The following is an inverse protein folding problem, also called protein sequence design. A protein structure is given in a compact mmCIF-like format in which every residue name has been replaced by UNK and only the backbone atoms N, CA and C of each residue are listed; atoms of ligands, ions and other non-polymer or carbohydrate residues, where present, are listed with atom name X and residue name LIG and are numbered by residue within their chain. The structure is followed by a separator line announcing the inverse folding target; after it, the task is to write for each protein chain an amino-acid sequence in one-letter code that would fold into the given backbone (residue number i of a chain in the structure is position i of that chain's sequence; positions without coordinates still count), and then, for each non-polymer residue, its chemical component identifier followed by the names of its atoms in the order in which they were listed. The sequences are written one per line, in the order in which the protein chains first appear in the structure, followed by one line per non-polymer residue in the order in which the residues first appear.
data_IF_131150295831
#
_entry.id   IF_131150295831
#
_cell.length_a   1.000
_cell.length_b   1.000
_cell.length_c   1.000
_cell.angle_alpha   90.00
_cell.angle_beta   90.00
_cell.angle_gamma   90.00
#
_symmetry.space_group_name_H-M   'P 1'
#
loop_
_entity.id
_entity.type
_entity.pdbx_description
1 polymer ?
#
# COMPACT_ATOMS: atom_id res chain seq x y z
N UNK A 1 10.17 45.91 -24.97
CA UNK A 1 9.69 44.38 -25.06
C UNK A 1 10.36 43.25 -23.92
N UNK A 2 10.25 43.01 -23.04
CA UNK A 2 9.21 43.18 -21.84
C UNK A 2 9.23 43.50 -20.83
N UNK A 3 8.64 44.36 -20.35
CA UNK A 3 8.49 44.78 -18.51
C UNK A 3 7.93 43.71 -17.52
N UNK A 4 8.70 43.15 -16.66
CA UNK A 4 8.41 42.79 -15.04
C UNK A 4 6.88 42.94 -14.73
N UNK A 5 6.06 42.19 -15.12
CA UNK A 5 4.45 42.03 -14.41
C UNK A 5 4.30 41.30 -13.08
N UNK A 6 5.30 40.95 -12.58
CA UNK A 6 5.34 40.61 -10.57
C UNK A 6 5.59 41.57 -9.93
N UNK A 7 4.71 43.03 -10.01
CA UNK A 7 4.79 44.01 -8.69
C UNK A 7 3.62 44.63 -8.05
N UNK A 8 2.35 44.53 -9.26
CA UNK A 8 0.95 44.99 -8.80
C UNK A 8 -0.08 44.86 -8.50
N UNK A 9 -0.20 43.58 -7.43
CA UNK A 9 -1.63 42.54 -7.76
C UNK A 9 -1.59 42.52 -5.34
N UNK A 10 -0.91 43.65 -5.16
CA UNK A 10 -0.12 43.27 -3.29
C UNK A 10 -1.44 44.61 -2.78
N UNK A 11 -1.63 45.72 -3.19
CA UNK A 11 -2.08 46.67 -3.02
C UNK A 11 -3.78 47.84 -3.26
N UNK A 12 -4.47 46.65 -3.83
CA UNK A 12 -6.20 47.25 -3.77
C UNK A 12 -7.21 46.11 -3.40
N UNK A 13 -6.93 45.77 -1.95
CA UNK A 13 -8.29 44.96 -1.88
C UNK A 13 -8.00 45.32 -0.19
N UNK A 14 -7.80 46.60 0.07
CA UNK A 14 -8.13 46.98 1.63
C UNK A 14 -8.82 48.35 1.42
N UNK A 15 -9.85 48.25 0.91
CA UNK A 15 -10.98 49.07 1.21
C UNK A 15 -12.11 48.45 0.78
N UNK A 16 -13.20 48.80 2.20
CA UNK A 16 -14.88 49.10 2.02
C UNK A 16 -15.46 47.67 1.79
N UNK A 17 -15.15 46.99 3.19
CA UNK A 17 -16.29 45.94 3.60
C UNK A 17 -16.82 46.74 5.33
N UNK A 18 -16.86 47.89 5.58
CA UNK A 18 -17.39 48.47 6.81
C UNK A 18 -18.73 48.69 6.83
N UNK A 19 -19.50 47.60 6.26
CA UNK A 19 -21.02 47.90 6.31
C UNK A 19 -21.77 46.84 6.47
N UNK A 20 -21.24 45.62 7.45
CA UNK A 20 -22.14 44.69 8.31
C UNK A 20 -22.90 44.90 9.76
N UNK A 21 -22.26 46.20 10.07
CA UNK A 21 -23.08 46.51 11.56
C UNK A 21 -24.39 46.53 12.22
N UNK A 22 -25.09 45.33 11.03
CA UNK A 22 -26.30 45.07 11.93
C UNK A 22 -26.60 43.71 11.90
N UNK A 23 -26.28 42.59 12.60
CA UNK A 23 -27.29 41.52 13.15
C UNK A 23 -27.06 41.05 14.72
N UNK A 24 -28.06 41.25 15.17
CA UNK A 24 -28.16 41.70 16.72
C UNK A 24 -27.73 40.07 17.27
N UNK A 25 -26.60 40.37 17.89
CA UNK A 25 -26.46 38.97 19.21
C UNK A 25 -27.80 39.10 20.80
N UNK A 26 -28.80 39.13 19.96
CA UNK A 26 -29.68 38.70 20.65
C UNK A 26 -29.52 37.29 21.45
N UNK A 27 -29.72 37.51 22.69
CA UNK A 27 -28.65 35.89 23.43
C UNK A 27 -29.82 34.98 23.66
N UNK A 28 -29.93 34.10 22.88
CA UNK A 28 -30.31 32.65 23.19
C UNK A 28 -30.01 32.39 24.55
N UNK A 29 -30.58 32.55 25.56
CA UNK A 29 -30.39 32.15 26.71
C UNK A 29 -30.88 30.53 27.55
N UNK A 30 -29.96 29.68 27.19
CA UNK A 30 -30.12 28.43 26.92
C UNK A 30 -30.95 27.78 28.30
N UNK A 31 -31.60 27.96 28.85
CA UNK A 31 -32.22 28.01 30.48
C UNK A 31 -33.45 27.64 30.05
N UNK A 32 -34.21 27.12 29.21
CA UNK A 32 -35.48 27.01 28.76
C UNK A 32 -36.38 26.37 28.00
N UNK A 33 -35.37 25.46 27.44
CA UNK A 33 -36.12 24.16 26.68
C UNK A 33 -35.89 22.61 27.97
N UNK A 34 -36.94 23.30 28.40
CA UNK A 34 -37.33 21.90 29.10
C UNK A 34 -39.02 21.77 29.06
N UNK A 35 -39.91 21.20 28.71
CA UNK A 35 -41.04 21.42 28.82
C UNK A 35 -41.86 21.35 27.32
N UNK A 36 -41.72 20.81 26.38
CA UNK A 36 -42.40 20.19 25.54
C UNK A 36 -42.02 19.31 24.26
N UNK A 37 -42.17 17.51 25.21
CA UNK A 37 -42.15 16.51 24.63
C UNK A 37 -42.72 15.53 25.68
N UNK A 38 -44.20 15.38 25.49
CA UNK A 38 -45.00 14.80 25.84
C UNK A 38 -45.91 14.35 24.98
N UNK A 39 -46.16 13.89 23.47
CA UNK A 39 -46.74 13.36 22.63
C UNK A 39 -46.36 11.89 22.86
N UNK A 40 -47.69 11.11 22.75
CA UNK A 40 -48.15 9.67 22.38
C UNK A 40 -47.73 9.35 21.62
N UNK A 41 -46.48 9.08 21.01
CA UNK A 41 -46.30 9.23 19.13
C UNK A 41 -44.88 8.83 19.16
N UNK A 42 -43.58 7.74 19.56
CA UNK A 42 -42.64 7.77 19.14
C UNK A 42 -42.72 6.93 17.27
N UNK A 43 -41.93 8.02 16.57
CA UNK A 43 -41.27 7.49 15.96
C UNK A 43 -39.87 6.31 16.74
N UNK A 44 -39.96 5.13 16.84
CA UNK A 44 -38.77 4.70 16.87
C UNK A 44 -37.52 4.78 15.96
N UNK A 45 -36.80 5.52 15.40
CA UNK A 45 -35.95 6.02 14.90
C UNK A 45 -35.28 5.15 15.37
N UNK A 46 -34.80 4.08 14.77
CA UNK A 46 -33.75 3.26 14.59
C UNK A 46 -32.64 4.12 14.20
N UNK A 47 -31.93 4.43 14.84
CA UNK A 47 -30.47 4.64 14.35
C UNK A 47 -29.43 3.59 13.74
N UNK A 48 -29.68 4.57 12.25
CA UNK A 48 -29.02 3.12 11.41
C UNK A 48 -27.65 3.66 11.70
N UNK A 49 -26.88 3.07 12.56
CA UNK A 49 -25.23 3.25 12.92
C UNK A 49 -24.85 2.89 11.35
N UNK A 50 -24.85 4.00 10.34
CA UNK A 50 -23.99 3.89 8.81
C UNK A 50 -22.43 3.73 9.68
N UNK A 51 -22.10 2.51 9.25
CA UNK A 51 -20.72 1.74 9.68
C UNK A 51 -20.28 2.69 8.29
N UNK A 52 -19.32 3.93 8.62
CA UNK A 52 -18.72 4.56 7.30
C UNK A 52 -17.38 3.93 7.10
N UNK A 53 -17.84 2.94 5.80
CA UNK A 53 -16.69 2.59 5.11
C UNK A 53 -15.56 3.33 5.41
N UNK A 54 -13.76 2.86 5.26
CA UNK A 54 -12.84 3.64 5.00
C UNK A 54 -12.21 3.68 3.56
N UNK A 55 -12.59 5.13 3.32
CA UNK A 55 -11.84 5.79 1.78
C UNK A 55 -10.19 5.04 1.68
N UNK A 56 -10.42 4.64 0.36
CA UNK A 56 -8.78 4.50 0.12
C UNK A 56 -8.10 5.92 -0.11
N UNK A 57 -8.98 6.98 -1.47
CA UNK A 57 -8.34 7.99 -1.76
C UNK A 57 -8.13 9.00 -0.43
N UNK A 58 -9.08 8.98 0.85
CA UNK A 58 -9.61 10.05 2.08
C UNK A 58 -8.33 9.60 2.94
N UNK A 59 -8.68 8.58 3.29
CA UNK A 59 -7.69 7.69 4.80
C UNK A 59 -6.27 7.05 4.21
N UNK A 60 -6.83 6.03 3.52
CA UNK A 60 -5.05 5.04 3.24
C UNK A 60 -4.05 5.71 2.50
N UNK A 61 -4.41 6.50 1.42
CA UNK A 61 -3.78 7.39 0.10
C UNK A 61 -2.93 8.14 0.62
N UNK A 62 -3.66 9.32 1.55
CA UNK A 62 -2.28 10.55 2.81
C UNK A 62 -1.66 9.78 3.28
N UNK A 63 -1.92 8.53 3.82
CA UNK A 63 -0.63 8.16 4.92
C UNK A 63 0.16 6.95 3.64
N UNK A 64 0.00 6.43 2.66
CA UNK A 64 1.00 6.42 1.96
C UNK A 64 1.69 6.97 1.01
N UNK A 65 1.08 8.22 0.63
CA UNK A 65 2.04 9.10 -0.05
C UNK A 65 2.67 9.92 0.89
N UNK A 66 2.60 9.69 2.55
CA UNK A 66 3.49 10.79 3.47
C UNK A 66 4.44 9.81 3.78
N UNK A 67 4.24 8.04 3.65
CA UNK A 67 5.14 7.67 4.77
C UNK A 67 5.56 6.21 4.41
N UNK A 68 5.53 6.20 2.70
CA UNK A 68 5.76 4.89 1.83
C UNK A 68 6.28 5.53 0.68
N UNK A 69 5.38 6.17 -0.59
CA UNK A 69 5.85 6.54 -1.50
C UNK A 69 6.03 7.56 -2.08
N UNK A 70 7.24 7.55 -1.28
CA UNK A 70 8.52 9.43 -1.54
C UNK A 70 9.45 8.49 -1.69
N UNK A 71 10.37 9.66 -2.77
CA UNK A 71 11.65 9.29 -3.54
C UNK A 71 12.58 8.67 -2.66
N UNK A 72 13.06 7.41 -3.54
CA UNK A 72 13.80 6.04 -2.67
C UNK A 72 13.30 5.00 -1.81
N UNK A 73 11.95 5.54 -1.28
CA UNK A 73 11.09 4.47 -1.13
C UNK A 73 9.89 3.55 -2.45
N UNK A 74 8.74 3.39 -1.88
CA UNK A 74 7.77 2.32 -2.59
C UNK A 74 7.49 3.52 -3.56
N UNK A 75 8.01 4.05 -4.55
CA UNK A 75 7.55 4.67 -5.73
C UNK A 75 7.75 3.45 -7.12
N UNK A 76 7.27 4.02 -8.00
CA UNK A 76 8.05 3.64 -9.11
C UNK A 76 9.62 3.32 -9.51
N UNK A 77 10.08 2.18 -9.56
CA UNK A 77 11.60 1.98 -9.62
C UNK A 77 12.61 1.96 -8.25
N UNK A 78 11.38 1.67 -6.76
CA UNK A 78 11.90 2.00 -5.93
C UNK A 78 12.00 0.29 -5.58
N UNK A 79 12.74 -0.09 -4.25
CA UNK A 79 12.65 -1.17 -3.68
C UNK A 79 11.37 -2.34 -3.73
N UNK A 80 11.37 -3.22 -4.40
CA UNK A 80 10.90 -4.37 -4.46
C UNK A 80 9.66 -4.48 -5.64
N UNK A 81 10.31 -3.40 -6.41
CA UNK A 81 9.43 -2.56 -7.56
C UNK A 81 7.91 -2.13 -7.13
N UNK A 82 8.09 -2.03 -5.96
CA UNK A 82 6.76 -1.92 -5.11
C UNK A 82 6.47 -0.02 -5.43
N UNK A 83 5.36 0.39 -6.05
CA UNK A 83 4.76 1.68 -5.83
C UNK A 83 3.64 1.94 -5.42
N UNK A 84 3.32 2.15 -4.07
CA UNK A 84 2.30 2.96 -3.65
C UNK A 84 1.69 4.24 -3.50
N UNK A 85 2.05 4.75 -4.79
CA UNK A 85 1.51 6.05 -5.03
C UNK A 85 0.30 6.39 -5.51
N UNK A 86 -0.55 5.02 -6.38
CA UNK A 86 -1.77 4.76 -6.66
C UNK A 86 -2.64 3.91 -6.25
N UNK A 87 -3.69 3.69 -6.62
CA UNK A 87 -4.50 2.56 -5.93
C UNK A 87 -4.07 1.23 -6.96
N UNK A 88 -3.82 1.54 -8.44
CA UNK A 88 -3.63 0.42 -9.36
C UNK A 88 -2.01 -0.28 -9.43
N UNK A 89 -0.78 0.52 -9.10
CA UNK A 89 -0.06 0.58 -8.65
C UNK A 89 0.30 -0.71 -7.31
N UNK A 90 -0.51 0.12 -6.30
CA UNK A 90 -0.49 -0.72 -5.17
C UNK A 90 -1.22 -2.56 -5.32
N UNK A 91 -2.49 -2.29 -6.07
CA UNK A 91 -3.37 -3.32 -5.98
C UNK A 91 -2.39 -4.49 -7.12
N UNK A 92 -1.47 -3.66 -7.82
CA UNK A 92 -0.73 -5.04 -8.57
C UNK A 92 0.62 -5.79 -7.95
N UNK A 93 0.99 -5.19 -7.05
CA UNK A 93 1.97 -5.65 -5.96
C UNK A 93 3.25 -5.35 -6.87
N UNK A 94 4.80 -5.97 -6.19
CA UNK A 94 5.54 -6.03 -6.28
C UNK A 94 6.64 -6.66 -7.66
N UNK A 95 7.82 -7.39 -6.99
CA UNK A 95 8.42 -8.37 -7.04
C UNK A 95 7.43 -10.26 -6.79
N UNK A 96 8.00 -10.02 -5.48
CA UNK A 96 7.64 -10.97 -5.06
C UNK A 96 5.87 -11.27 -4.88
N UNK A 97 4.84 -9.87 -5.32
CA UNK A 97 3.47 -10.53 -5.72
C UNK A 97 2.73 -9.35 -4.91
N UNK A 98 1.44 -9.58 -4.49
CA UNK A 98 0.66 -8.92 -3.59
C UNK A 98 0.29 -8.70 -2.06
N UNK A 99 1.41 -7.35 -1.78
CA UNK A 99 1.59 -6.98 -0.22
C UNK A 99 0.27 -7.05 0.75
N UNK A 100 -0.97 -7.13 -0.08
CA UNK A 100 -2.59 -6.80 0.34
C UNK A 100 -2.99 -7.79 -0.58
N UNK A 101 -3.90 -8.46 0.85
CA UNK A 101 -4.56 -9.37 0.74
C UNK A 101 -6.12 -9.19 1.14
N UNK A 102 -6.97 -8.90 0.24
CA UNK A 102 -8.62 -8.60 0.17
C UNK A 102 -9.15 -9.30 1.19
N UNK A 103 -9.75 -8.82 2.52
CA UNK A 103 -10.21 -9.47 3.64
C UNK A 103 -9.47 -10.43 4.72
N UNK A 104 -7.99 -10.22 4.27
CA UNK A 104 -7.01 -10.79 5.23
C UNK A 104 -5.88 -9.83 5.62
N UNK A 105 -6.31 -8.70 6.38
CA UNK A 105 -5.04 -8.19 7.51
C UNK A 105 -3.90 -8.94 7.59
N UNK A 106 -4.18 -9.79 8.16
CA UNK A 106 -3.15 -11.04 8.93
C UNK A 106 -2.11 -11.67 7.79
N UNK A 107 -2.82 -11.84 6.43
CA UNK A 107 -1.20 -12.47 5.71
C UNK A 107 -1.28 -11.50 4.85
N UNK A 108 -1.41 -9.79 5.13
CA UNK A 108 -1.41 -9.08 4.41
C UNK A 108 0.52 -8.29 4.66
N UNK A 109 1.52 -8.77 3.62
CA UNK A 109 2.96 -8.31 4.21
C UNK A 109 2.59 -6.60 4.50
N UNK A 110 1.93 -5.74 4.14
CA UNK A 110 1.58 -4.26 4.52
C UNK A 110 1.80 -4.18 6.30
N UNK A 111 0.64 -5.04 6.44
CA UNK A 111 0.47 -4.94 7.99
C UNK A 111 1.43 -5.59 8.88
N UNK A 112 2.35 -6.36 8.18
CA UNK A 112 3.18 -7.01 9.13
C UNK A 112 4.17 -5.86 8.79
N UNK A 113 5.11 -5.17 7.81
CA UNK A 113 5.97 -4.09 7.99
C UNK A 113 5.75 -2.96 8.75
N UNK A 114 4.25 -2.70 9.20
CA UNK A 114 4.03 -1.38 9.82
C UNK A 114 3.84 -1.49 11.47
N UNK A 115 3.61 -3.28 11.71
CA UNK A 115 3.36 -3.28 12.86
C UNK A 115 4.40 -3.57 13.54
N UNK A 116 5.71 -4.41 12.39
CA UNK A 116 6.42 -4.87 12.94
C UNK A 116 7.74 -3.39 13.12
N UNK A 117 7.27 -2.48 13.02
CA UNK A 117 8.04 -0.95 13.18
C UNK A 117 9.16 -0.61 11.97
N UNK A 118 9.29 -1.69 11.12
CA UNK A 118 10.23 -1.95 9.72
C UNK A 118 10.21 -0.46 8.96
N UNK A 119 8.88 -0.81 8.41
CA UNK A 119 8.26 0.55 7.38
C UNK A 119 7.62 1.53 8.54
N UNK A 120 7.84 2.75 8.79
CA UNK A 120 8.98 3.72 7.49
C UNK A 120 10.61 3.80 7.64
N UNK A 121 11.39 3.22 7.18
CA UNK A 121 13.06 2.99 7.73
C UNK A 121 13.39 4.15 8.01
N UNK A 122 13.81 4.48 9.82
CA UNK A 122 14.30 6.09 10.36
C UNK A 122 13.41 6.81 10.26
N UNK A 123 12.45 6.29 9.63
CA UNK A 123 10.73 7.53 10.31
C UNK A 123 10.10 7.33 11.60
N UNK A 124 9.70 7.88 11.88
CA UNK A 124 8.54 7.68 13.49
C UNK A 124 7.18 6.43 12.37
N UNK A 125 7.20 5.48 13.60
CA UNK A 125 6.32 4.75 13.18
C UNK A 125 4.77 5.11 12.58
N UNK A 126 3.83 4.29 12.18
CA UNK A 126 2.34 4.39 12.47
C UNK A 126 1.82 4.79 13.12
N UNK A 127 0.66 5.10 13.48
CA UNK A 127 0.03 5.64 15.42
C UNK A 127 -0.76 4.38 14.70
N UNK A 128 -1.34 3.56 16.70
CA UNK A 128 -2.32 2.41 16.07
C UNK A 128 -3.67 3.11 15.23
N UNK A 129 -4.24 4.32 14.83
CA UNK A 129 -5.18 4.81 14.52
C UNK A 129 -5.07 4.92 12.59
N UNK A 130 -3.53 5.30 12.53
CA UNK A 130 -3.48 4.62 10.85
C UNK A 130 -3.33 3.28 10.98
N UNK A 131 -2.43 2.39 11.71
CA UNK A 131 -2.66 0.89 11.63
C UNK A 131 -4.28 0.25 11.37
N UNK A 132 -5.14 0.84 12.50
CA UNK A 132 -6.51 0.39 12.26
C UNK A 132 -6.66 0.81 10.96
N UNK A 133 -6.86 2.07 10.27
CA UNK A 133 -7.41 2.83 8.86
C UNK A 133 -7.09 0.76 7.69
N UNK A 134 -5.79 0.87 8.31
CA UNK A 134 -5.30 -0.33 6.85
C UNK A 134 -6.08 -1.45 7.34
N UNK A 135 -6.06 -2.36 8.83
CA UNK A 135 -6.40 -2.95 9.33
C UNK A 135 -7.97 -3.34 8.47
N UNK A 136 -8.73 -2.17 8.72
CA UNK A 136 -10.28 -2.05 8.78
C UNK A 136 -10.73 -1.89 7.04
N UNK A 137 -9.99 -1.12 6.36
CA UNK A 137 -9.89 -1.26 4.94
C UNK A 137 -9.50 -2.35 4.17
N UNK A 138 -8.48 -3.12 4.92
CA UNK A 138 -7.99 -4.31 4.13
C UNK A 138 -9.15 -5.35 4.20
N UNK A 139 -9.97 -5.16 5.77
CA UNK A 139 -11.28 -6.49 5.95
C UNK A 139 -12.57 -5.90 5.03
N UNK A 140 -12.48 -4.34 4.82
CA UNK A 140 -13.88 -4.25 4.01
C UNK A 140 -13.26 -4.70 2.49
N UNK A 141 -12.06 -5.60 2.26
CA UNK A 141 -11.83 -5.80 1.18
C UNK A 141 -10.92 -5.07 -0.06
N UNK A 142 -10.29 -4.22 0.61
CA UNK A 142 -9.10 -3.82 0.31
C UNK A 142 -9.70 -2.39 -1.36
N UNK A 143 -11.09 -1.85 -1.38
CA UNK A 143 -11.08 -1.51 -2.68
C UNK A 143 -11.32 0.61 -2.66
N UNK A 144 -11.10 0.93 -4.06
CA UNK A 144 -11.13 2.03 -4.32
C UNK A 144 -12.73 2.81 -4.72
N UNK A 145 -12.81 2.32 -3.19
CA UNK A 145 -14.90 2.84 -3.07
C UNK A 145 -14.27 4.90 -2.29
N UNK A 146 -15.32 5.85 -2.56
CA UNK A 146 -15.92 6.57 -1.93
C UNK A 146 -16.37 6.20 -0.29
N UNK A 147 -15.67 7.18 1.06
CA UNK A 147 -16.54 6.68 2.01
C UNK A 147 -17.85 6.87 2.16
N UNK A 148 -18.56 6.05 2.75
CA UNK A 148 -19.66 6.27 3.25
C UNK A 148 -20.70 5.39 1.99
N UNK A 149 -20.06 4.07 1.20
CA UNK A 149 -20.60 3.36 0.25
C UNK A 149 -20.45 2.39 0.84
N UNK A 150 -21.49 1.96 1.18
CA UNK A 150 -21.25 0.43 1.93
C UNK A 150 -20.72 -1.39 1.06
N UNK A 151 -19.75 -1.77 1.35
CA UNK A 151 -19.05 -2.57 0.54
C UNK A 151 -19.91 -4.29 1.04
N UNK A 152 -20.64 -4.32 0.08
CA UNK A 152 -21.20 -5.59 0.27
C UNK A 152 -20.21 -6.64 0.93
N UNK A 153 -20.91 -7.23 2.38
CA UNK A 153 -19.68 -8.18 3.37
C UNK A 153 -19.42 -9.07 1.91
N UNK A 154 -17.95 -9.01 2.30
CA UNK A 154 -16.83 -9.89 1.50
C UNK A 154 -17.35 -11.42 1.97
N UNK A 155 -18.50 -12.33 1.51
CA UNK A 155 -18.56 -13.53 1.86
C UNK A 155 -17.43 -14.47 1.67
N UNK A 156 -16.73 -14.74 2.99
CA UNK A 156 -15.58 -15.71 3.00
C UNK A 156 -16.20 -16.99 2.92
N UNK A 157 -15.57 -17.35 1.67
CA UNK A 157 -16.35 -18.41 1.46
C UNK A 157 -15.29 -19.64 1.95
N UNK A 158 -15.72 -20.12 3.08
CA UNK A 158 -15.16 -20.83 3.97
C UNK A 158 -15.87 -22.26 3.66
N UNK A 159 -15.31 -22.62 2.71
CA UNK A 159 -15.54 -24.12 2.02
C UNK A 159 -14.44 -24.56 1.01
N UNK A 160 -13.42 -24.22 1.58
CA UNK A 160 -12.49 -25.46 1.51
C UNK A 160 -11.71 -26.19 2.71
N UNK A 161 -12.96 -26.58 3.30
CA UNK A 161 -12.20 -27.11 4.41
C UNK A 161 -13.56 -28.68 3.93
N UNK A 162 -13.08 -29.66 4.45
CA UNK A 162 -14.10 -31.06 4.07
C UNK A 162 -13.93 -31.59 2.54
N UNK A 163 -13.00 -32.00 2.19
CA UNK A 163 -12.41 -33.56 1.52
C UNK A 163 -11.31 -34.30 2.06
N UNK A 164 -11.76 -35.31 2.63
CA UNK A 164 -10.33 -36.27 2.80
C UNK A 164 -10.16 -37.11 1.81
N UNK A 165 -9.37 -36.87 1.25
CA UNK A 165 -8.42 -37.95 0.29
C UNK A 165 -8.14 -38.96 0.75
N UNK A 166 -8.32 -39.67 1.75
CA UNK A 166 -7.81 -40.98 2.15
C UNK A 166 -8.15 -42.04 1.08
N UNK A 167 -7.56 -42.09 -0.54
CA UNK A 167 -7.38 -42.88 -0.76
C UNK A 167 -6.03 -43.91 -0.43
N UNK A 168 -6.44 -44.47 0.32
CA UNK A 168 -5.82 -45.72 0.85
C UNK A 168 -5.81 -46.93 -0.47
N UNK A 169 -4.01 -46.79 -1.09
CA UNK A 169 -4.04 -47.97 -1.43
C UNK A 169 -3.88 -48.24 -3.01
N UNK A 170 -2.33 -48.25 -3.23
CA UNK A 170 -1.81 -49.74 -4.13
C UNK A 170 -0.53 -50.02 -4.04
N UNK A 171 0.28 -50.87 -3.37
CA UNK A 171 1.24 -51.53 -3.11
C UNK A 171 1.22 -52.27 -3.97
N UNK A 172 2.14 -52.07 -5.80
CA UNK A 172 2.97 -52.71 -6.36
C UNK A 172 4.92 -52.56 -6.56
N UNK A 173 4.55 -53.15 -5.07
CA UNK A 173 5.87 -54.40 -5.43
C UNK A 173 5.66 -54.90 -6.98
N UNK A 174 6.36 -55.62 -8.08
CA UNK A 174 6.99 -56.21 -8.13
C UNK A 174 7.92 -55.76 -9.82
N UNK A 175 8.58 -56.67 -9.89
CA UNK A 175 9.82 -57.13 -11.13
C UNK A 175 9.56 -55.97 -12.46
N UNK A 176 10.60 -55.54 -12.59
CA UNK A 176 11.20 -56.24 -13.96
C UNK A 176 13.09 -55.88 -13.57
N UNK A 177 13.97 -56.15 -12.94
CA UNK A 177 15.31 -56.43 -13.03
C UNK A 177 15.06 -57.52 -14.61
N UNK A 178 16.07 -56.26 -15.44
CA UNK A 178 17.16 -56.97 -16.29
C UNK A 178 17.83 -56.02 -17.23
N UNK A 179 19.15 -55.81 -17.87
CA UNK A 179 19.83 -56.72 -18.87
C UNK A 179 19.11 -55.56 -20.42
N UNK A 180 20.46 -55.49 -21.15
CA UNK A 180 21.60 -54.48 -21.00
C UNK A 180 21.65 -53.23 -21.59
N UNK A 181 22.37 -52.59 -21.78
CA UNK A 181 23.96 -52.79 -22.50
C UNK A 181 25.08 -51.37 -21.70
N UNK A 182 26.16 -52.43 -22.24
CA UNK A 182 27.28 -51.50 -22.44
C UNK A 182 27.20 -50.48 -23.76
N UNK A 183 28.27 -49.89 -23.78
CA UNK A 183 28.92 -48.99 -25.05
C UNK A 183 28.34 -47.82 -25.79
N UNK A 184 28.96 -46.60 -25.26
CA UNK A 184 29.61 -46.14 -26.61
C UNK A 184 30.41 -45.07 -25.65
N UNK A 185 32.05 -45.56 -25.47
CA UNK A 185 33.42 -44.40 -25.33
C UNK A 185 33.73 -44.35 -26.69
N UNK A 186 33.89 -43.12 -27.18
CA UNK A 186 34.92 -42.28 -27.82
C UNK A 186 34.42 -40.71 -28.34
N UNK A 187 35.49 -40.16 -28.77
CA UNK A 187 35.82 -38.90 -29.11
C UNK A 187 34.91 -37.91 -28.79
N UNK A 188 35.35 -36.68 -28.48
CA UNK A 188 36.47 -35.72 -29.38
C UNK A 188 37.97 -35.36 -28.03
N UNK A 189 38.55 -35.23 -28.49
CA UNK A 189 40.07 -34.77 -28.00
C UNK A 189 39.63 -32.90 -28.93
N UNK A 190 40.98 -32.57 -28.38
CA UNK A 190 41.58 -31.05 -29.41
C UNK A 190 40.72 -30.03 -29.25
N UNK A 191 40.61 -29.20 -27.95
CA UNK A 191 40.97 -27.42 -28.56
C UNK A 191 41.93 -26.97 -27.49
N UNK A 192 43.21 -27.07 -27.91
CA UNK A 192 44.12 -26.17 -27.29
C UNK A 192 43.60 -24.99 -27.92
N UNK A 193 44.07 -23.35 -26.98
CA UNK A 193 44.35 -22.30 -27.03
C UNK A 193 44.96 -22.03 -26.37
N UNK A 194 46.55 -21.92 -25.58
CA UNK A 194 47.81 -20.97 -25.39
C UNK A 194 47.59 -20.23 -26.28
N UNK A 195 47.28 -18.82 -26.34
CA UNK A 195 47.87 -17.59 -26.94
C UNK A 195 47.36 -16.40 -25.97
N UNK A 196 48.20 -15.32 -25.75
CA UNK A 196 49.85 -14.78 -25.89
C UNK A 196 50.01 -13.95 -25.16
N UNK A 197 51.29 -13.99 -24.97
CA UNK A 197 52.18 -12.83 -24.33
C UNK A 197 51.90 -11.84 -23.93
N UNK A 198 51.98 -11.32 -22.25
CA UNK A 198 53.13 -10.21 -22.06
C UNK A 198 52.96 -9.00 -23.06
N UNK A 199 52.40 -7.76 -21.74
CA UNK A 199 53.14 -6.69 -21.84
C UNK A 199 53.44 -5.44 -20.77
N UNK A 200 54.44 -6.04 -20.83
CA UNK A 200 54.99 -4.59 -19.31
C UNK A 200 54.32 -3.43 -20.11
N UNK A 201 54.23 -2.36 -18.77
CA UNK A 201 54.94 -0.45 -18.98
C UNK A 201 54.58 -0.35 -17.95
N UNK A 202 56.02 -0.31 -17.15
CA UNK A 202 56.65 0.48 -16.01
C UNK A 202 56.36 1.88 -16.73
N UNK A 203 56.58 2.81 -15.66
CA UNK A 203 56.69 4.32 -16.06
C UNK A 203 55.29 5.10 -16.41
N UNK A 204 55.30 6.34 -16.26
CA UNK A 204 56.00 7.30 -15.27
C UNK A 204 55.14 7.81 -13.99
N UNK A 205 56.41 8.05 -12.68
CA UNK A 205 56.98 9.32 -12.37
C UNK A 205 56.24 10.53 -12.43
N UNK A 206 55.98 11.06 -11.40
CA UNK A 206 56.34 12.45 -10.89
C UNK A 206 55.25 13.82 -11.71
N UNK A 207 54.31 14.24 -10.87
CA UNK A 207 54.24 15.88 -10.94
C UNK A 207 53.46 16.52 -9.98
N UNK A 208 54.90 16.81 -8.78
CA UNK A 208 54.54 17.58 -7.54
C UNK A 208 54.59 18.67 -8.09
N UNK A 209 53.25 19.99 -8.02
CA UNK A 209 53.73 21.08 -7.94
C UNK A 209 52.57 22.01 -7.16
N UNK A 210 52.76 22.91 -6.31
CA UNK A 210 52.74 23.91 -5.05
C UNK A 210 50.99 24.56 -5.08
#
# INVERSE_FOLDING_TARGET
MFINTQRFFLFFLFATCSLFSIFGCDGVNPSKILEDVTGPGTPTLAASSAVTSVSFENDILPILTARCAFAGCHVAGGPDNLDFSTYQTLKKGGEDGPVVIPGNPNESDIIEEIVSERMPPGGPPLTDAQIRLFIDWINEGATNVPSGQSVPPIERNTLIDDDDHDDDRDDKDDENDREDDEDDEERDEEDDNEDDEERDDEDDEDDEED
#
